data_IF_042421406439
#
_entry.id   IF_042421406439
#
_cell.length_a   1.000
_cell.length_b   1.000
_cell.length_c   1.000
_cell.angle_alpha   90.00
_cell.angle_beta   90.00
_cell.angle_gamma   90.00
#
_symmetry.space_group_name_H-M   'P 1'
#
loop_
_entity.id
_entity.type
_entity.pdbx_description
1 polymer ?
#
# COMPACT_ATOMS: atom_id res chain seq x y z
N UNK A 1 1.13 11.46 5.80
CA UNK A 1 0.88 9.51 5.39
C UNK A 1 -0.33 9.01 5.56
N UNK A 2 -0.34 8.27 4.17
CA UNK A 2 -2.11 7.70 3.86
C UNK A 2 -2.51 6.51 5.17
N UNK A 3 -3.62 6.77 5.36
CA UNK A 3 -4.21 6.22 6.18
C UNK A 3 -5.58 6.33 6.59
N UNK A 4 -6.44 5.44 7.25
CA UNK A 4 -7.64 5.44 7.56
C UNK A 4 -8.08 5.10 8.63
N UNK A 5 -8.43 6.08 9.38
CA UNK A 5 -9.54 5.75 10.80
C UNK A 5 -10.79 6.46 11.35
N UNK A 6 -10.93 6.17 12.32
CA UNK A 6 -12.21 6.84 12.99
C UNK A 6 -12.54 6.18 14.41
N UNK A 7 -13.45 6.79 15.18
CA UNK A 7 -13.99 6.36 16.61
C UNK A 7 -15.11 5.48 16.38
N UNK A 8 -15.69 5.56 14.81
CA UNK A 8 -16.69 4.02 14.95
C UNK A 8 -16.91 4.10 13.43
N UNK A 9 -17.57 2.91 12.92
CA UNK A 9 -18.12 2.87 11.13
C UNK A 9 -18.12 3.74 10.67
N UNK A 10 -19.39 5.14 11.22
CA UNK A 10 -19.61 5.68 10.76
C UNK A 10 -19.28 7.10 10.71
N UNK A 11 -18.07 7.32 11.31
CA UNK A 11 -17.66 8.46 11.20
C UNK A 11 -15.75 7.56 10.62
N UNK A 12 -15.57 7.41 9.16
CA UNK A 12 -13.92 7.36 9.13
C UNK A 12 -13.87 8.01 8.62
N UNK A 13 -12.15 8.53 8.62
CA UNK A 13 -11.83 9.52 8.39
C UNK A 13 -10.05 9.29 7.47
N UNK A 14 -10.09 9.95 6.55
CA UNK A 14 -8.47 9.19 6.03
C UNK A 14 -7.96 10.08 5.22
N UNK A 15 -6.06 10.16 5.51
CA UNK A 15 -5.52 11.20 4.70
C UNK A 15 -4.58 10.59 4.04
N UNK A 16 -4.07 11.88 2.90
CA UNK A 16 -3.67 11.26 1.83
C UNK A 16 -1.77 12.40 1.63
N UNK A 17 -1.16 11.84 0.72
CA UNK A 17 -0.19 12.81 0.84
C UNK A 17 -0.34 13.33 -0.87
N UNK A 18 -0.55 14.71 -1.21
CA UNK A 18 -0.60 15.13 -2.44
C UNK A 18 0.84 15.50 -2.96
N UNK A 19 0.95 15.61 -4.47
CA UNK A 19 2.13 15.85 -5.22
C UNK A 19 1.72 16.58 -6.35
N UNK A 20 1.92 17.43 -6.96
CA UNK A 20 1.26 17.75 -8.33
C UNK A 20 2.12 17.07 -9.56
N UNK A 21 3.57 17.10 -9.08
CA UNK A 21 4.12 16.26 -10.20
C UNK A 21 4.04 14.56 -10.50
N UNK A 22 3.14 14.40 -9.16
CA UNK A 22 2.62 12.39 -9.15
C UNK A 22 1.73 12.74 -8.51
N UNK A 23 0.85 12.82 -9.26
CA UNK A 23 -0.81 12.95 -8.52
C UNK A 23 -1.44 11.57 -8.92
N UNK A 24 -0.76 10.50 -9.30
CA UNK A 24 -1.17 8.52 -9.42
C UNK A 24 -1.25 8.61 -8.18
N UNK A 25 0.03 9.13 -7.25
CA UNK A 25 0.29 8.37 -5.77
C UNK A 25 -0.68 8.54 -4.76
N UNK A 26 -1.18 10.26 -4.66
CA UNK A 26 -2.59 10.61 -3.80
C UNK A 26 -3.72 9.96 -4.58
N UNK A 27 -4.02 9.58 -5.87
CA UNK A 27 -5.13 9.21 -6.50
C UNK A 27 -5.40 7.69 -5.79
N UNK A 28 -3.77 6.80 -6.42
CA UNK A 28 -4.21 5.19 -5.78
C UNK A 28 -4.54 5.21 -4.01
N UNK A 29 -3.69 6.02 -3.16
CA UNK A 29 -3.20 6.15 -1.62
C UNK A 29 -5.39 6.37 -1.26
N UNK A 30 -5.23 7.54 -2.16
CA UNK A 30 -7.05 7.31 -1.41
C UNK A 30 -8.24 6.16 -1.78
N UNK A 31 -7.70 5.63 -3.04
CA UNK A 31 -8.63 5.06 -3.26
C UNK A 31 -8.51 3.64 -1.97
N UNK A 32 -7.33 3.52 -2.19
CA UNK A 32 -6.62 2.33 -1.03
C UNK A 32 -7.27 2.36 0.60
N UNK A 33 -6.82 4.04 1.03
CA UNK A 33 -7.56 4.19 2.32
C UNK A 33 -9.27 4.16 2.19
N UNK A 34 -9.87 4.54 0.62
CA UNK A 34 -11.62 3.93 0.55
C UNK A 34 -11.96 3.12 0.66
N UNK A 35 -10.98 1.47 0.21
CA UNK A 35 -11.33 0.36 0.57
C UNK A 35 -11.35 -0.08 1.83
N UNK A 36 -10.71 0.26 2.66
CA UNK A 36 -10.62 0.23 4.25
C UNK A 36 -11.53 0.65 5.20
N UNK A 37 -12.31 2.16 4.34
CA UNK A 37 -13.50 3.11 4.96
C UNK A 37 -14.86 2.34 4.47
N UNK A 38 -14.68 1.82 3.75
CA UNK A 38 -16.21 0.99 3.28
C UNK A 38 -16.17 -0.30 3.76
N UNK A 39 -14.57 -0.47 4.26
CA UNK A 39 -15.05 -2.29 4.64
C UNK A 39 -15.81 -1.58 6.32
N UNK A 40 -14.78 -0.91 6.56
CA UNK A 40 -15.89 -0.45 8.00
C UNK A 40 -16.91 0.14 8.07
N UNK A 41 -17.55 0.86 7.55
CA UNK A 41 -18.79 1.59 7.46
C UNK A 41 -19.42 -0.02 6.87
N UNK A 42 -19.18 -0.77 6.10
CA UNK A 42 -19.97 -1.88 5.86
C UNK A 42 -20.07 -2.95 7.15
N UNK A 43 -19.36 -2.95 8.11
CA UNK A 43 -19.67 -3.40 9.37
C UNK A 43 -21.14 -3.43 9.74
N UNK A 44 -21.82 -4.69 10.41
CA UNK A 44 -23.04 -5.14 10.91
C UNK A 44 -23.43 -3.84 11.86
N UNK A 45 -24.28 -2.95 12.34
CA UNK A 45 -24.47 -1.62 12.85
C UNK A 45 -24.67 -2.60 14.42
N UNK A 46 -25.58 -3.43 14.20
CA UNK A 46 -25.90 -4.04 15.70
C UNK A 46 -25.14 -4.90 16.19
N UNK A 47 -23.98 -4.74 15.62
CA UNK A 47 -22.59 -6.00 16.88
C UNK A 47 -21.73 -5.16 16.44
N UNK A 48 -21.50 -3.70 15.75
CA UNK A 48 -20.55 -2.44 15.99
C UNK A 48 -19.64 -2.41 17.02
N UNK A 49 -20.30 -2.58 18.30
CA UNK A 49 -19.72 -2.53 19.68
C UNK A 49 -19.51 -4.04 20.59
N UNK A 50 -19.95 -5.27 19.57
CA UNK A 50 -19.18 -6.54 19.99
C UNK A 50 -17.94 -7.31 19.34
N UNK A 51 -17.11 -8.47 20.01
CA UNK A 51 -16.14 -9.04 19.09
C UNK A 51 -16.97 -9.01 17.96
N UNK A 52 -18.09 -9.90 17.90
CA UNK A 52 -18.09 -10.39 16.66
C UNK A 52 -18.39 -9.58 15.59
N UNK A 53 -18.66 -8.45 15.83
CA UNK A 53 -18.84 -7.00 14.96
C UNK A 53 -17.44 -6.29 14.28
N UNK A 54 -16.19 -6.89 14.94
CA UNK A 54 -15.30 -6.49 14.77
C UNK A 54 -14.22 -6.87 13.40
N UNK A 55 -13.50 -6.12 12.75
CA UNK A 55 -12.83 -6.56 11.35
C UNK A 55 -12.50 -7.63 11.46
N UNK A 56 -13.24 -9.05 10.55
CA UNK A 56 -12.19 -10.68 10.67
C UNK A 56 -11.05 -10.29 10.51
N UNK A 57 -9.79 -9.23 10.41
CA UNK A 57 -8.36 -9.64 10.60
C UNK A 57 -8.02 -8.61 9.37
N UNK A 58 -6.63 -8.53 9.61
CA UNK A 58 -5.80 -7.43 8.52
C UNK A 58 -5.74 -7.68 7.38
N UNK A 59 -5.95 -9.09 6.83
CA UNK A 59 -5.58 -9.81 5.74
C UNK A 59 -6.98 -9.49 4.90
N UNK A 60 -8.09 -9.53 5.27
CA UNK A 60 -9.24 -9.24 4.75
C UNK A 60 -9.88 -7.46 4.89
N UNK A 61 -9.18 -7.14 5.43
CA UNK A 61 -8.85 -5.86 5.61
C UNK A 61 -8.41 -4.81 4.73
N UNK A 62 -6.81 -5.58 4.37
CA UNK A 62 -6.38 -5.24 3.18
C UNK A 62 -6.48 -5.84 1.92
N UNK A 63 -7.48 -6.71 1.92
CA UNK A 63 -8.08 -7.28 0.83
C UNK A 63 -8.69 -6.14 0.24
N UNK A 64 -9.73 -5.56 0.57
CA UNK A 64 -10.71 -4.63 0.13
C UNK A 64 -9.72 -2.81 -0.19
N UNK A 65 -8.71 -2.40 0.63
CA UNK A 65 -7.61 -1.80 0.25
C UNK A 65 -7.24 -2.05 -1.46
N UNK A 66 -6.51 -3.03 -1.61
CA UNK A 66 -5.97 -3.99 -2.28
C UNK A 66 -7.21 -3.81 -3.55
N UNK A 67 -8.33 -4.64 -3.30
CA UNK A 67 -9.54 -4.52 -4.86
C UNK A 67 -9.60 -3.00 -4.63
N UNK A 68 -9.90 -1.99 -3.81
CA UNK A 68 -10.00 -0.71 -4.74
C UNK A 68 -8.92 0.25 -5.88
N UNK A 69 -7.35 0.01 -4.71
CA UNK A 69 -6.59 0.48 -5.34
C UNK A 69 -5.80 -0.13 -6.56
N UNK A 70 -6.02 -1.84 -6.86
CA UNK A 70 -5.40 -2.68 -7.71
C UNK A 70 -6.13 -2.84 -8.70
N UNK A 71 -6.91 -3.43 -8.08
CA UNK A 71 -7.89 -4.47 -9.46
C UNK A 71 -9.04 -3.04 -9.94
N UNK A 72 -9.38 -2.51 -9.44
CA UNK A 72 -10.42 -1.49 -9.80
C UNK A 72 -9.34 -0.31 -10.47
N UNK A 73 -9.31 0.91 -9.55
CA UNK A 73 -8.09 1.50 -9.98
C UNK A 73 -6.90 1.77 -10.84
N UNK A 74 -6.63 0.23 -10.98
CA UNK A 74 -5.24 0.77 -12.29
C UNK A 74 -6.33 -0.86 -13.25
N UNK A 75 -7.44 -0.33 -13.10
CA UNK A 75 -8.04 -1.32 -14.50
C UNK A 75 -8.16 -0.52 -15.60
N UNK A 76 -8.03 -1.24 -16.94
CA UNK A 76 -8.31 -0.01 -18.23
C UNK A 76 -9.91 0.58 -17.87
N UNK A 77 -10.86 -0.06 -17.76
CA UNK A 77 -11.98 0.36 -17.45
C UNK A 77 -11.72 1.70 -16.66
N UNK A 78 -11.29 1.68 -15.49
CA UNK A 78 -11.42 3.03 -14.98
C UNK A 78 -10.26 4.05 -15.13
N UNK A 79 -9.08 3.74 -16.39
CA UNK A 79 -8.36 4.23 -16.93
C UNK A 79 -9.34 5.25 -18.31
N UNK A 80 -10.29 4.26 -18.75
CA UNK A 80 -11.10 5.26 -19.78
C UNK A 80 -11.67 6.01 -18.64
N UNK A 81 -12.32 5.71 -17.91
CA UNK A 81 -13.30 6.51 -17.41
C UNK A 81 -12.45 7.53 -16.38
N UNK A 82 -11.43 7.54 -16.10
CA UNK A 82 -10.81 9.09 -15.29
C UNK A 82 -10.13 10.21 -16.04
N UNK A 83 -9.63 9.25 -16.98
CA UNK A 83 -8.95 10.34 -18.26
C UNK A 83 -9.61 11.43 -18.65
N UNK A 84 -10.78 11.35 -18.88
CA UNK A 84 -11.58 12.15 -19.69
C UNK A 84 -11.45 13.75 -18.31
N UNK A 85 -11.65 13.15 -17.22
CA UNK A 85 -11.22 14.34 -15.88
C UNK A 85 -10.17 14.98 -15.55
N UNK A 86 -8.98 13.95 -15.94
CA UNK A 86 -7.75 14.54 -15.79
C UNK A 86 -7.69 15.55 -16.57
N UNK A 87 -7.54 15.43 -18.19
CA UNK A 87 -7.64 16.23 -19.03
C UNK A 87 -8.35 17.29 -18.76
N UNK A 88 -9.66 17.59 -18.24
CA UNK A 88 -10.03 18.70 -17.87
C UNK A 88 -9.79 19.42 -16.62
N UNK A 89 -8.51 18.54 -15.76
CA UNK A 89 -8.12 19.28 -14.60
C UNK A 89 -6.40 19.69 -15.00
N UNK A 90 -5.66 19.19 -16.11
CA UNK A 90 -4.35 19.12 -15.97
C UNK A 90 -4.33 19.25 -17.43
N UNK A 91 -4.59 20.78 -18.23
CA UNK A 91 -4.86 20.82 -19.59
C UNK A 91 -3.87 20.72 -20.46
N UNK A 92 -3.14 20.59 -21.52
CA UNK A 92 -2.37 20.87 -21.71
C UNK A 92 -1.17 19.32 -21.72
N UNK A 93 -1.15 18.51 -20.91
CA UNK A 93 -0.03 17.94 -19.90
C UNK A 93 -0.88 16.74 -20.39
N UNK A 94 -1.73 16.11 -21.12
CA UNK A 94 -2.53 14.69 -21.10
C UNK A 94 -3.10 14.61 -22.36
N UNK A 95 -2.87 15.29 -23.48
CA UNK A 95 -2.99 15.46 -24.70
C UNK A 95 -3.74 14.27 -25.27
N UNK A 96 -2.35 14.05 -25.62
CA UNK A 96 -1.65 12.72 -26.71
C UNK A 96 -1.97 11.24 -25.74
N UNK A 97 -2.35 11.04 -24.40
CA UNK A 97 -2.42 10.10 -23.75
C UNK A 97 -3.89 9.46 -24.23
N UNK A 98 -3.73 7.81 -24.45
CA UNK A 98 -4.62 7.39 -24.69
C UNK A 98 -4.80 6.43 -23.21
N UNK A 99 -5.91 5.86 -23.02
CA UNK A 99 -6.06 5.04 -21.78
C UNK A 99 -5.24 3.87 -21.55
N UNK A 100 -5.15 3.02 -23.30
CA UNK A 100 -4.41 1.68 -23.01
C UNK A 100 -2.27 2.32 -22.37
N UNK A 101 -2.69 3.82 -22.75
CA UNK A 101 -1.18 4.47 -22.56
C UNK A 101 -1.02 4.22 -21.39
N UNK A 102 -1.87 5.32 -20.60
CA UNK A 102 -2.57 5.23 -19.03
C UNK A 102 -2.53 3.94 -18.21
N UNK A 103 -3.31 2.88 -19.20
CA UNK A 103 -2.78 1.31 -17.99
C UNK A 103 -1.98 1.34 -18.25
N UNK A 104 -0.99 1.01 -19.31
CA UNK A 104 0.28 0.48 -18.98
C UNK A 104 1.41 1.14 -18.48
N UNK A 105 0.66 2.75 -18.28
CA UNK A 105 2.02 3.22 -17.09
C UNK A 105 1.81 2.46 -15.72
N UNK A 106 0.36 2.96 -15.38
CA UNK A 106 0.12 2.65 -13.91
C UNK A 106 0.25 1.06 -13.46
N UNK A 107 0.42 0.30 -14.52
CA UNK A 107 0.84 -1.42 -14.40
C UNK A 107 2.25 -1.48 -14.63
N UNK A 108 2.86 -0.90 -15.04
CA UNK A 108 4.31 -1.16 -14.97
C UNK A 108 4.72 -2.04 -13.87
N UNK A 109 5.82 -2.98 -14.36
CA UNK A 109 6.65 -4.06 -13.46
C UNK A 109 7.78 -3.20 -13.68
N UNK A 110 8.51 -3.29 -12.43
CA UNK A 110 9.72 -2.91 -12.17
C UNK A 110 9.77 -2.81 -10.87
N UNK A 111 10.70 -4.18 -10.58
CA UNK A 111 11.60 -3.93 -8.93
C UNK A 111 12.08 -2.22 -8.37
N UNK A 112 11.49 -1.84 -6.96
CA UNK A 112 11.44 -0.82 -6.25
C UNK A 112 12.19 -0.86 -4.90
N UNK A 113 12.64 0.26 -4.18
CA UNK A 113 13.26 -0.27 -3.29
C UNK A 113 12.30 -0.04 -1.90
N UNK A 114 11.23 0.94 -1.89
CA UNK A 114 10.09 1.25 -1.44
C UNK A 114 8.63 -0.02 -1.56
N UNK A 115 8.23 -0.38 -0.14
CA UNK A 115 7.57 -1.40 -0.50
C UNK A 115 6.21 -0.72 -0.96
N UNK A 116 5.94 0.76 -0.04
CA UNK A 116 4.30 1.33 -0.92
C UNK A 116 4.55 1.82 -2.02
N UNK A 117 5.63 1.77 -3.10
CA UNK A 117 5.37 2.55 -4.05
C UNK A 117 5.96 1.21 -5.01
N UNK A 118 6.10 0.43 -4.61
CA UNK A 118 5.89 -1.19 -5.56
C UNK A 118 4.59 -1.31 -6.08
N UNK A 119 5.17 -2.09 -7.33
CA UNK A 119 3.95 -2.43 -8.59
C UNK A 119 3.39 -3.71 -7.84
N UNK A 120 2.15 -4.14 -8.40
CA UNK A 120 1.45 -5.32 -8.08
C UNK A 120 2.08 -6.74 -8.21
N UNK A 121 3.10 -6.55 -8.74
CA UNK A 121 3.90 -8.30 -9.01
C UNK A 121 5.07 -8.12 -7.74
N UNK A 122 5.44 -7.12 -7.86
CA UNK A 122 6.78 -7.00 -7.04
C UNK A 122 6.19 -6.83 -5.29
N UNK A 123 5.23 -6.32 -5.21
CA UNK A 123 4.88 -5.92 -3.86
C UNK A 123 4.33 -7.01 -2.69
N UNK A 124 4.62 -8.23 -2.95
CA UNK A 124 4.28 -9.24 -2.08
C UNK A 124 5.45 -9.55 -1.72
N UNK A 125 6.39 -9.25 -2.59
CA UNK A 125 8.18 -10.06 -2.16
C UNK A 125 8.77 -9.29 -1.32
N UNK A 126 8.05 -7.89 -1.02
CA UNK A 126 8.40 -6.37 -0.14
C UNK A 126 7.37 -7.47 1.60
N UNK A 127 6.62 -7.74 1.46
CA UNK A 127 6.04 -8.41 2.55
C UNK A 127 7.13 -9.76 2.99
N UNK A 128 7.40 -10.67 1.80
CA UNK A 128 7.91 -12.11 2.19
C UNK A 128 9.14 -12.18 2.35
N UNK A 129 9.84 -10.73 2.47
CA UNK A 129 11.37 -10.01 3.16
C UNK A 129 11.07 -10.07 4.50
N UNK A 130 10.37 -9.04 4.52
CA UNK A 130 9.96 -8.48 5.70
C UNK A 130 9.48 -9.85 6.96
N UNK A 131 8.63 -10.76 6.65
CA UNK A 131 8.20 -11.84 7.05
C UNK A 131 9.36 -12.60 7.34
N UNK A 132 10.15 -13.15 6.31
CA UNK A 132 11.32 -14.21 6.79
C UNK A 132 12.28 -13.35 7.83
N UNK A 133 12.36 -12.24 7.59
CA UNK A 133 13.47 -11.64 8.81
C UNK A 133 12.83 -11.45 9.90
N UNK A 134 11.62 -10.93 9.72
CA UNK A 134 10.81 -11.46 11.49
C UNK A 134 10.65 -12.51 12.30
N UNK A 135 10.60 -13.21 11.17
CA UNK A 135 10.58 -15.03 12.00
C UNK A 135 11.78 -14.87 12.18
N UNK A 136 13.14 -14.45 11.83
CA UNK A 136 14.33 -15.31 12.52
C UNK A 136 15.00 -14.21 13.51
N UNK A 137 14.36 -13.33 13.67
CA UNK A 137 14.85 -12.42 14.94
C UNK A 137 13.80 -12.74 16.25
N UNK A 138 12.36 -13.41 15.86
CA UNK A 138 11.57 -13.76 17.04
C UNK A 138 12.75 -15.06 17.36
N UNK A 139 12.54 -16.23 16.57
CA UNK A 139 12.81 -17.69 16.97
C UNK A 139 14.31 -17.43 17.72
N UNK A 140 15.35 -16.28 17.71
CA UNK A 140 16.23 -16.20 17.89
C UNK A 140 17.64 -16.83 16.69
N UNK A 141 17.65 -16.81 15.69
CA UNK A 141 18.48 -17.26 14.68
C UNK A 141 19.35 -16.16 13.79
N UNK A 142 18.67 -15.05 14.54
CA UNK A 142 19.40 -14.15 14.31
C UNK A 142 19.71 -12.46 15.14
N UNK A 143 20.89 -11.93 15.20
CA UNK A 143 21.20 -10.97 15.83
C UNK A 143 20.64 -9.94 15.03
N UNK A 144 20.41 -8.54 15.87
CA UNK A 144 19.35 -7.30 15.41
C UNK A 144 20.51 -6.64 14.54
N UNK A 145 21.87 -7.10 14.97
CA UNK A 145 22.97 -5.94 14.17
C UNK A 145 23.33 -6.47 12.91
N UNK A 146 22.82 -7.93 12.37
CA UNK A 146 22.61 -8.58 11.25
C UNK A 146 21.95 -8.10 10.23
N UNK A 147 20.58 -8.08 10.93
CA UNK A 147 19.39 -7.68 9.59
C UNK A 147 19.71 -6.47 8.36
N UNK A 148 20.50 -5.75 8.74
CA UNK A 148 20.81 -4.89 7.99
C UNK A 148 21.26 -5.69 6.54
N UNK A 149 22.03 -5.96 7.00
CA UNK A 149 23.12 -6.91 5.56
C UNK A 149 21.82 -7.49 5.11
N UNK A 150 21.27 -8.65 5.90
CA UNK A 150 20.44 -9.75 5.46
C UNK A 150 19.17 -8.54 4.55
N UNK A 151 18.93 -7.92 4.97
CA UNK A 151 18.06 -7.28 4.26
C UNK A 151 18.37 -6.71 2.59
N UNK A 152 19.74 -6.52 2.07
CA UNK A 152 20.16 -6.17 1.36
C UNK A 152 20.26 -7.44 0.46
N UNK A 153 20.61 -8.83 1.14
CA UNK A 153 20.91 -9.99 0.45
C UNK A 153 19.75 -10.33 0.17
N UNK A 154 18.64 -9.80 0.95
CA UNK A 154 17.03 -10.62 0.15
C UNK A 154 16.50 -9.80 -0.66
N UNK A 155 16.85 -8.62 -0.75
CA UNK A 155 16.47 -7.77 -1.58
C UNK A 155 16.82 -8.27 -2.81
N UNK A 156 18.35 -8.28 -2.95
CA UNK A 156 19.18 -9.01 -4.37
C UNK A 156 18.84 -9.94 -4.54
N UNK A 157 18.69 -11.26 -3.52
CA UNK A 157 18.06 -12.32 -3.86
C UNK A 157 16.67 -12.37 -4.51
N UNK A 158 15.58 -11.79 -4.14
CA UNK A 158 14.34 -11.70 -4.20
C UNK A 158 13.42 -10.88 -5.27
N UNK A 159 14.86 -9.81 -5.57
CA UNK A 159 13.90 -8.16 -5.97
C UNK A 159 15.38 -7.89 -7.43
N UNK A 160 16.25 -8.71 -7.18
CA UNK A 160 17.63 -8.66 -8.80
C UNK A 160 17.99 -6.98 -7.84
N UNK A 161 17.87 -6.27 -7.13
CA UNK A 161 18.39 -4.73 -6.47
C UNK A 161 19.08 -4.65 -5.13
N UNK A 162 19.82 -4.24 -5.16
CA UNK A 162 19.88 -3.87 -3.73
C UNK A 162 20.09 -2.65 -3.32
N UNK A 163 19.67 -2.12 -2.46
CA UNK A 163 19.44 -0.67 -2.10
C UNK A 163 20.80 0.00 -1.76
N UNK A 164 21.03 1.37 -2.11
CA UNK A 164 21.94 2.29 -2.25
C UNK A 164 22.56 2.85 -1.11
N UNK A 165 21.53 2.85 0.27
CA UNK A 165 21.43 2.87 1.37
C UNK A 165 21.18 2.90 2.42
N UNK A 166 20.84 2.59 3.63
CA UNK A 166 19.88 2.14 4.87
C UNK A 166 18.56 2.87 4.68
N UNK A 167 18.90 4.55 4.16
CA UNK A 167 17.31 5.25 3.81
C UNK A 167 16.32 4.41 3.10
N UNK A 168 16.61 4.16 2.05
CA UNK A 168 16.22 2.99 1.23
C UNK A 168 16.09 1.87 1.12
N UNK A 169 16.95 1.35 2.08
CA UNK A 169 16.36 -0.09 3.16
C UNK A 169 16.47 -0.44 3.89
N UNK A 170 16.31 -1.26 4.83
CA UNK A 170 16.03 -1.09 6.29
C UNK A 170 15.38 -0.36 7.01
N UNK A 171 15.99 1.36 7.05
CA UNK A 171 15.09 2.25 7.71
C UNK A 171 13.49 2.44 7.65
N UNK A 172 13.72 2.19 6.07
CA UNK A 172 11.78 2.44 5.58
C UNK A 172 10.99 1.59 6.54
N UNK A 173 11.20 0.68 7.51
CA UNK A 173 10.45 0.10 8.19
C UNK A 173 10.92 0.31 9.48
N UNK A 174 10.34 1.06 10.35
CA UNK A 174 10.89 1.70 11.74
C UNK A 174 10.47 0.45 12.83
N UNK A 175 9.39 -0.91 12.53
CA UNK A 175 9.38 -1.87 13.29
C UNK A 175 9.10 -2.93 12.30
N UNK A 176 10.36 -3.78 11.87
CA UNK A 176 10.05 -4.93 11.31
C UNK A 176 8.55 -6.01 11.56
N UNK A 177 8.33 -5.63 13.13
CA UNK A 177 7.01 -6.19 13.48
C UNK A 177 5.95 -6.05 13.21
N UNK A 178 5.82 -4.59 12.32
CA UNK A 178 4.69 -3.88 11.65
C UNK A 178 5.02 -3.81 10.42
N UNK A 179 4.30 -5.03 9.44
CA UNK A 179 5.27 -4.70 8.01
C UNK A 179 3.53 -4.35 7.61
N UNK A 180 2.84 -3.85 7.98
CA UNK A 180 1.24 -3.73 8.25
C UNK A 180 1.28 -2.10 7.07
N UNK A 181 0.20 -1.85 6.32
CA UNK A 181 0.25 -0.64 5.69
C UNK A 181 0.02 0.49 6.61
N UNK A 182 -0.09 1.66 6.69
CA UNK A 182 -0.33 2.71 7.25
C UNK A 182 -1.90 2.33 8.34
N UNK A 183 -2.98 1.57 7.92
CA UNK A 183 -4.24 1.28 8.28
C UNK A 183 -3.70 0.71 9.62
N UNK A 184 -3.39 -0.45 9.71
CA UNK A 184 -2.90 -1.35 10.56
C UNK A 184 -1.94 -0.46 11.82
N UNK A 185 -1.08 0.38 11.55
CA UNK A 185 -0.48 0.80 12.61
C UNK A 185 -1.34 1.46 13.73
N UNK A 186 -2.27 1.54 13.52
CA UNK A 186 -3.48 2.29 14.93
C UNK A 186 -3.42 1.10 16.05
N UNK A 187 -2.62 0.25 16.08
CA UNK A 187 -2.91 -1.01 16.96
C UNK A 187 -1.81 -0.83 18.26
N UNK A 188 -0.97 0.10 18.06
CA UNK A 188 -0.29 0.09 19.37
C UNK A 188 -0.80 1.35 20.36
N UNK A 189 -2.40 1.34 20.66
CA UNK A 189 -2.69 2.14 21.73
C UNK A 189 -3.53 1.29 22.26
#
# INVERSE_FOLDING_TARGET
HPFCGGPNPQDVRWTTRYDESEPFGSLFGSMHETGHGTYEQGRPEALVYQPAGKACGLGVHESQSRLWENQIGRSLAFCEWVLPLWKDYFPGSLEDVTPEMLWKSVNKIQPSYIRTESDEATYNIHIMIRYELEKMMIEGDVEVDEIPDMWDDYYQRYLGITPPNRKLGILQDICLLYTSDAADERRGV
#
